data_IF_918642751507
#
_entry.id   IF_918642751507
#
_cell.length_a   1.000
_cell.length_b   1.000
_cell.length_c   1.000
_cell.angle_alpha   90.00
_cell.angle_beta   90.00
_cell.angle_gamma   90.00
#
_symmetry.space_group_name_H-M   'P 1'
#
loop_
_entity.id
_entity.type
_entity.pdbx_description
1 polymer ?
#
# COMPACT_ATOMS: atom_id res chain seq x y z
N UNK A 1 -26.52 -65.58 15.85
CA UNK A 1 -27.45 -66.23 14.92
C UNK A 1 -28.63 -66.04 15.39
N UNK A 2 -29.47 -65.38 14.64
CA UNK A 2 -29.23 -64.30 13.45
C UNK A 2 -29.92 -62.93 13.94
N UNK A 3 -29.65 -62.15 12.99
CA UNK A 3 -29.17 -61.41 11.53
C UNK A 3 -30.16 -61.70 10.43
N UNK A 4 -30.25 -60.84 10.01
CA UNK A 4 -30.90 -60.11 9.22
C UNK A 4 -32.09 -59.81 9.26
N UNK A 5 -33.36 -59.14 8.73
CA UNK A 5 -33.02 -57.88 7.79
C UNK A 5 -33.72 -56.47 8.01
N UNK A 6 -32.77 -55.87 7.68
CA UNK A 6 -33.68 -54.45 7.14
C UNK A 6 -32.57 -53.96 6.51
N UNK A 7 -32.68 -54.13 4.64
CA UNK A 7 -32.06 -52.97 3.62
C UNK A 7 -32.33 -52.36 3.90
N UNK A 8 -30.92 -51.41 4.35
CA UNK A 8 -30.08 -49.80 3.89
C UNK A 8 -30.19 -49.93 2.55
N UNK A 9 -31.49 -49.23 2.32
CA UNK A 9 -31.15 -48.39 0.80
C UNK A 9 -30.60 -47.14 0.82
N UNK A 10 -29.43 -46.88 0.63
CA UNK A 10 -28.44 -46.17 0.66
C UNK A 10 -28.67 -45.32 -0.27
N UNK A 11 -29.60 -44.20 -0.31
CA UNK A 11 -29.81 -43.44 -1.80
C UNK A 11 -27.92 -42.86 -2.82
N UNK A 12 -28.36 -43.15 -3.53
CA UNK A 12 -27.84 -42.94 -4.59
C UNK A 12 -27.31 -41.36 -4.78
N UNK A 13 -27.33 -40.96 -4.17
CA UNK A 13 -27.52 -38.75 -4.44
C UNK A 13 -25.55 -38.31 -3.95
N UNK A 14 -24.99 -39.11 -3.23
CA UNK A 14 -24.00 -38.81 -2.61
C UNK A 14 -22.61 -39.43 -3.45
N UNK A 15 -22.71 -39.54 -5.08
CA UNK A 15 -22.10 -39.86 -6.04
C UNK A 15 -22.14 -38.22 -6.24
N UNK A 16 -20.81 -37.65 -5.98
CA UNK A 16 -20.55 -36.18 -6.00
C UNK A 16 -19.90 -36.48 -7.30
N UNK A 17 -20.96 -35.92 -8.80
CA UNK A 17 -20.30 -36.35 -10.07
C UNK A 17 -19.33 -35.81 -10.23
N UNK A 18 -18.19 -36.50 -11.34
CA UNK A 18 -17.07 -36.82 -11.48
C UNK A 18 -16.42 -35.40 -12.32
N UNK A 19 -15.86 -34.34 -11.94
CA UNK A 19 -15.78 -32.73 -12.88
C UNK A 19 -15.79 -33.73 -14.31
N UNK A 20 -16.75 -32.80 -15.30
CA UNK A 20 -16.20 -32.47 -16.94
C UNK A 20 -15.06 -31.60 -17.13
N UNK A 21 -13.74 -32.66 -16.85
CA UNK A 21 -12.44 -31.96 -16.81
C UNK A 21 -12.88 -31.21 -18.60
N UNK A 22 -13.62 -32.19 -19.68
CA UNK A 22 -13.78 -31.05 -21.13
C UNK A 22 -14.07 -29.90 -20.79
N UNK A 23 -16.04 -30.28 -20.06
CA UNK A 23 -16.23 -28.72 -19.66
C UNK A 23 -16.00 -27.65 -19.17
N UNK A 24 -15.13 -28.23 -18.02
CA UNK A 24 -14.54 -27.06 -17.61
C UNK A 24 -13.36 -26.55 -17.86
N UNK A 25 -12.64 -27.48 -18.75
CA UNK A 25 -11.57 -26.75 -19.77
C UNK A 25 -11.85 -26.13 -21.01
N UNK A 26 -13.25 -25.96 -21.71
CA UNK A 26 -13.78 -25.50 -22.27
C UNK A 26 -14.73 -24.19 -21.89
N UNK A 27 -14.95 -24.24 -20.73
CA UNK A 27 -15.53 -22.80 -20.23
C UNK A 27 -13.81 -22.28 -19.44
N UNK A 28 -13.15 -22.77 -18.92
CA UNK A 28 -11.60 -22.13 -18.62
C UNK A 28 -11.59 -21.66 -20.03
N UNK A 29 -11.40 -21.91 -21.22
CA UNK A 29 -11.17 -20.87 -22.51
C UNK A 29 -12.94 -19.77 -22.95
N UNK A 30 -13.30 -20.55 -22.81
CA UNK A 30 -14.91 -19.25 -23.14
C UNK A 30 -14.50 -17.62 -22.00
N UNK A 31 -14.12 -18.51 -21.01
CA UNK A 31 -14.04 -17.25 -20.28
C UNK A 31 -12.44 -16.29 -20.87
N UNK A 32 -12.21 -16.69 -21.28
CA UNK A 32 -10.70 -16.10 -21.82
C UNK A 32 -9.57 -16.13 -21.34
N UNK A 33 -9.50 -17.35 -20.85
CA UNK A 33 -8.22 -17.53 -19.53
C UNK A 33 -7.16 -17.84 -20.45
N UNK A 34 -7.28 -18.23 -21.53
CA UNK A 34 -5.91 -18.76 -22.65
C UNK A 34 -5.74 -17.34 -23.28
N UNK A 35 -5.95 -16.27 -23.52
CA UNK A 35 -5.88 -14.91 -23.77
C UNK A 35 -6.52 -13.67 -22.95
N UNK A 36 -6.02 -13.52 -21.60
CA UNK A 36 -5.66 -12.78 -20.60
C UNK A 36 -3.87 -12.23 -20.60
N UNK A 37 -4.02 -11.31 -20.46
CA UNK A 37 -3.00 -10.32 -20.93
C UNK A 37 -2.93 -9.14 -20.65
N UNK A 38 -1.40 -8.85 -19.27
CA UNK A 38 -1.25 -7.37 -19.09
C UNK A 38 -1.86 -6.14 -20.22
N UNK A 39 -1.26 -6.31 -21.50
CA UNK A 39 -1.59 -5.66 -22.28
C UNK A 39 -2.92 -5.41 -22.72
N UNK A 40 -3.81 -5.87 -22.12
CA UNK A 40 -5.20 -5.74 -22.68
C UNK A 40 -6.33 -6.18 -21.53
N UNK A 41 -5.56 -6.39 -20.35
CA UNK A 41 -7.04 -6.37 -19.17
C UNK A 41 -6.38 -5.68 -17.81
N UNK A 42 -6.40 -5.25 -17.65
CA UNK A 42 -5.87 -3.95 -16.46
C UNK A 42 -6.12 -4.96 -15.29
N UNK A 43 -6.87 -6.06 -15.59
CA UNK A 43 -6.69 -7.08 -13.78
C UNK A 43 -6.43 -7.65 -13.89
N UNK A 44 -4.92 -8.33 -14.92
CA UNK A 44 -3.95 -9.53 -15.06
C UNK A 44 -3.43 -9.63 -14.03
N UNK A 45 -2.95 -8.37 -13.54
CA UNK A 45 -2.18 -8.58 -11.94
C UNK A 45 -2.58 -9.11 -10.81
N UNK A 46 -4.05 -9.17 -11.02
CA UNK A 46 -4.71 -9.72 -9.82
C UNK A 46 -5.28 -11.25 -10.11
N UNK A 47 -4.80 -11.70 -11.41
CA UNK A 47 -5.60 -13.35 -11.48
C UNK A 47 -5.09 -14.23 -10.46
N UNK A 48 -4.16 -14.19 -9.69
CA UNK A 48 -4.16 -14.81 -8.48
C UNK A 48 -4.23 -14.30 -6.87
N UNK A 49 -4.68 -13.20 -6.96
CA UNK A 49 -5.41 -12.47 -5.64
C UNK A 49 -6.77 -12.35 -5.58
N UNK A 50 -7.82 -12.20 -6.37
CA UNK A 50 -8.49 -12.12 -6.33
C UNK A 50 -9.55 -13.58 -6.86
N UNK A 51 -9.42 -14.01 -6.02
CA UNK A 51 -9.88 -15.67 -5.47
C UNK A 51 -11.30 -15.67 -5.52
N UNK A 52 -12.23 -14.53 -4.60
CA UNK A 52 -13.60 -14.91 -4.70
C UNK A 52 -14.61 -14.05 -5.50
N UNK A 53 -15.68 -14.23 -5.93
CA UNK A 53 -17.20 -13.04 -5.91
C UNK A 53 -16.89 -11.72 -4.56
N UNK A 54 -16.53 -12.20 -3.78
CA UNK A 54 -16.59 -11.38 -2.47
C UNK A 54 -15.07 -9.92 -2.73
N UNK A 55 -14.33 -10.82 -3.46
CA UNK A 55 -12.23 -10.24 -3.26
C UNK A 55 -12.76 -9.30 -5.15
N UNK A 56 -13.70 -9.68 -5.64
CA UNK A 56 -14.44 -8.83 -6.79
C UNK A 56 -15.26 -7.67 -7.04
N UNK A 57 -16.38 -8.00 -5.92
CA UNK A 57 -16.85 -6.94 -5.28
C UNK A 57 -15.94 -5.87 -3.98
N UNK A 58 -15.33 -6.48 -3.44
CA UNK A 58 -14.53 -5.42 -2.40
C UNK A 58 -13.50 -4.72 -3.64
N UNK A 59 -13.30 -5.40 -4.96
CA UNK A 59 -12.27 -4.05 -6.16
C UNK A 59 -13.31 -3.20 -6.61
N UNK A 60 -14.01 -3.67 -7.15
CA UNK A 60 -15.28 -2.86 -7.55
C UNK A 60 -15.80 -1.52 -6.30
N UNK A 61 -15.70 -1.86 -5.10
CA UNK A 61 -16.23 -1.07 -4.52
C UNK A 61 -15.14 0.16 -4.24
N UNK A 62 -13.89 -0.74 -3.93
CA UNK A 62 -12.63 0.21 -3.55
C UNK A 62 -12.59 1.35 -5.11
N UNK A 63 -13.28 0.62 -6.40
CA UNK A 63 -12.78 1.73 -7.57
C UNK A 63 -13.83 2.36 -7.44
N UNK A 64 -15.09 2.38 -7.18
CA UNK A 64 -16.39 3.63 -7.12
C UNK A 64 -15.82 4.80 -5.78
N UNK A 65 -15.34 4.29 -4.88
CA UNK A 65 -15.16 5.33 -3.90
C UNK A 65 -13.68 5.79 -4.51
N UNK A 66 -12.62 5.42 -4.99
CA UNK A 66 -11.81 6.43 -5.96
C UNK A 66 -12.23 7.25 -7.08
N UNK A 67 -13.19 6.62 -7.81
CA UNK A 67 -14.05 7.32 -8.82
C UNK A 67 -14.52 8.25 -8.34
N UNK A 68 -15.25 8.13 -7.09
CA UNK A 68 -16.18 9.36 -6.54
C UNK A 68 -15.58 10.58 -5.98
N UNK A 69 -14.54 10.76 -6.03
CA UNK A 69 -13.45 11.71 -4.85
C UNK A 69 -12.81 12.92 -5.97
N UNK A 70 -12.93 12.90 -6.65
CA UNK A 70 -12.22 13.82 -8.24
C UNK A 70 -10.96 13.96 -7.99
N UNK A 71 -10.50 12.79 -7.87
CA UNK A 71 -8.76 12.56 -8.08
C UNK A 71 -7.90 13.93 -8.76
N UNK A 72 -8.45 14.42 -9.76
CA UNK A 72 -7.59 15.29 -10.72
C UNK A 72 -7.95 16.81 -9.64
N UNK A 73 -9.65 17.04 -9.02
CA UNK A 73 -9.34 18.47 -8.31
C UNK A 73 -8.44 17.78 -6.84
N UNK A 74 -8.65 16.96 -6.22
CA UNK A 74 -7.29 16.83 -5.21
C UNK A 74 -6.18 17.21 -5.59
N UNK A 75 -5.65 16.17 -6.51
CA UNK A 75 -4.36 17.11 -6.92
C UNK A 75 -4.29 18.30 -7.51
N UNK A 76 -4.78 19.00 -7.71
CA UNK A 76 -4.70 20.34 -7.74
C UNK A 76 -4.70 20.96 -6.58
N UNK A 77 -5.45 20.58 -5.50
CA UNK A 77 -5.28 21.23 -4.41
C UNK A 77 -4.22 20.65 -3.82
N UNK A 78 -3.72 19.77 -3.76
CA UNK A 78 -2.38 19.63 -3.27
C UNK A 78 -1.38 20.08 -3.64
N UNK A 79 -1.11 20.67 -5.14
CA UNK A 79 -0.61 21.00 -5.73
C UNK A 79 0.05 22.50 -4.90
N UNK A 80 -1.69 23.41 -5.36
CA UNK A 80 -2.18 24.49 -4.40
C UNK A 80 -1.40 24.75 -3.08
N UNK A 81 -1.40 23.54 -2.16
CA UNK A 81 -1.02 24.18 -0.96
C UNK A 81 0.25 23.58 -0.99
N UNK A 82 1.07 22.93 -1.52
CA UNK A 82 2.88 22.83 -1.74
C UNK A 82 3.27 24.25 -2.11
N UNK A 83 2.71 24.50 -3.00
CA UNK A 83 3.27 26.02 -3.48
C UNK A 83 2.76 27.19 -2.58
N UNK A 84 1.60 27.14 -1.98
CA UNK A 84 1.55 28.31 -1.07
C UNK A 84 2.71 28.22 0.43
N UNK A 85 3.05 26.67 1.07
CA UNK A 85 3.71 26.46 1.48
C UNK A 85 5.04 26.11 1.36
N UNK A 86 5.63 26.54 0.35
CA UNK A 86 7.00 26.44 -0.83
C UNK A 86 7.53 25.24 -0.50
N UNK A 87 6.65 24.23 -0.76
CA UNK A 87 7.18 22.84 -0.64
C UNK A 87 7.26 22.41 -2.18
N UNK A 88 8.26 21.60 -2.11
CA UNK A 88 8.75 20.60 -3.47
C UNK A 88 7.25 20.05 -3.94
N UNK A 89 7.43 19.97 -5.13
CA UNK A 89 5.70 19.04 -5.84
C UNK A 89 5.98 17.55 -5.14
N UNK A 90 4.86 16.55 -4.62
CA UNK A 90 5.39 15.57 -4.34
C UNK A 90 5.28 14.58 -5.29
N UNK A 91 5.75 14.00 -6.11
CA UNK A 91 6.04 13.17 -7.56
C UNK A 91 5.28 11.77 -7.03
N UNK A 92 4.55 11.08 -5.88
CA UNK A 92 4.50 9.92 -5.41
C UNK A 92 3.10 10.04 -4.53
N UNK A 93 2.06 8.96 -5.10
CA UNK A 93 0.88 8.78 -3.95
C UNK A 93 1.69 8.97 -2.54
N UNK A 94 2.43 8.18 -1.68
CA UNK A 94 2.85 8.05 -0.67
C UNK A 94 3.50 9.58 -0.04
N UNK A 95 4.48 10.36 -1.05
CA UNK A 95 5.07 11.30 -0.46
C UNK A 95 3.84 12.48 -0.58
N UNK A 96 3.05 12.78 -1.51
CA UNK A 96 1.73 13.25 -1.15
C UNK A 96 0.75 13.02 0.41
N UNK A 97 0.54 11.87 0.35
CA UNK A 97 0.06 10.81 1.78
C UNK A 97 0.56 11.78 2.69
N UNK A 98 1.96 12.11 2.75
CA UNK A 98 3.18 12.88 3.84
C UNK A 98 2.85 14.09 4.03
N UNK A 99 2.81 14.43 3.08
CA UNK A 99 2.76 16.29 2.60
C UNK A 99 1.47 16.43 3.51
N UNK A 100 0.14 15.81 2.75
CA UNK A 100 -1.22 16.42 3.47
C UNK A 100 -1.08 16.25 4.82
N UNK A 101 -1.21 15.13 5.47
CA UNK A 101 -0.82 14.84 6.40
C UNK A 101 -0.04 15.51 7.92
N UNK A 102 1.40 16.31 7.11
CA UNK A 102 2.37 16.74 7.68
C UNK A 102 1.26 18.42 8.01
N UNK A 103 0.95 19.32 6.84
CA UNK A 103 0.17 20.12 6.18
C UNK A 103 -0.93 20.30 7.29
N UNK A 104 -1.85 18.74 7.44
CA UNK A 104 -3.17 19.60 7.99
C UNK A 104 -2.54 19.42 9.87
N UNK A 105 -1.58 19.14 10.40
CA UNK A 105 -0.83 18.58 11.52
C UNK A 105 -0.84 19.78 11.93
N UNK A 106 0.72 20.69 10.97
CA UNK A 106 0.79 22.41 11.65
C UNK A 106 -0.59 23.05 11.44
N UNK A 107 -1.61 22.89 10.46
CA UNK A 107 -2.67 23.60 10.50
C UNK A 107 -3.85 23.45 11.83
N UNK A 108 -4.02 22.46 12.14
CA UNK A 108 -4.62 21.76 13.80
C UNK A 108 -3.40 22.77 14.83
N UNK A 109 -2.14 22.09 14.87
CA UNK A 109 -1.43 22.35 15.81
C UNK A 109 -1.58 24.61 15.77
N UNK A 110 -1.35 24.92 14.82
CA UNK A 110 -1.83 26.71 14.88
C UNK A 110 -2.71 26.94 15.58
N UNK A 111 -3.72 26.54 16.15
CA UNK A 111 -4.57 27.21 16.89
C UNK A 111 -4.42 26.97 18.10
N UNK A 112 -3.35 26.21 18.76
CA UNK A 112 -2.66 25.97 19.93
C UNK A 112 -1.44 27.00 20.18
N UNK A 113 -0.77 27.11 19.13
CA UNK A 113 1.20 27.02 19.14
C UNK A 113 1.18 28.48 17.75
N UNK A 114 1.46 29.49 18.33
CA UNK A 114 2.10 30.33 17.10
C UNK A 114 3.55 30.35 16.79
N UNK A 115 3.52 30.44 15.15
CA UNK A 115 5.04 29.37 14.16
C UNK A 115 6.27 29.67 15.16
N UNK A 116 6.09 30.91 15.82
CA UNK A 116 7.37 31.02 16.37
C UNK A 116 8.13 29.53 17.62
N UNK A 117 7.25 28.69 17.67
CA UNK A 117 7.27 27.83 18.17
C UNK A 117 8.18 26.74 17.85
N UNK A 118 8.00 27.09 16.47
CA UNK A 118 9.60 25.89 15.60
C UNK A 118 10.48 26.47 15.72
N UNK A 119 10.87 27.40 16.08
CA UNK A 119 12.36 27.85 16.31
C UNK A 119 12.80 28.02 17.61
N UNK A 120 12.47 27.14 18.37
CA UNK A 120 12.41 26.82 19.79
C UNK A 120 13.28 25.84 19.60
N UNK A 121 13.50 25.22 20.88
CA UNK A 121 13.53 24.05 22.21
C UNK A 121 12.13 23.03 21.98
N UNK A 122 11.69 22.59 20.99
CA UNK A 122 10.38 21.97 21.29
C UNK A 122 10.55 21.06 22.11
N UNK A 123 11.71 19.72 22.12
CA UNK A 123 11.88 18.71 22.87
C UNK A 123 12.08 19.28 24.46
N UNK A 124 12.47 20.27 24.62
CA UNK A 124 12.62 20.76 26.06
C UNK A 124 11.55 21.41 26.70
N UNK A 125 10.71 21.91 25.88
CA UNK A 125 9.15 22.59 26.01
C UNK A 125 8.62 21.94 25.93
N UNK A 126 8.17 20.32 25.42
CA UNK A 126 7.55 19.24 25.22
C UNK A 126 7.82 18.59 26.73
N UNK A 127 9.27 18.52 27.18
CA UNK A 127 9.59 17.27 28.17
C UNK A 127 8.98 18.29 29.61
N UNK A 128 9.32 19.81 29.47
CA UNK A 128 8.89 20.34 30.76
C UNK A 128 7.28 20.60 30.63
N UNK A 129 6.22 20.38 29.78
CA UNK A 129 4.80 20.77 29.78
C UNK A 129 4.65 19.11 30.26
N UNK A 130 5.01 17.96 29.79
CA UNK A 130 4.87 16.87 30.39
C UNK A 130 4.58 16.53 31.71
N UNK A 131 3.87 15.36 32.03
CA UNK A 131 3.56 14.93 33.57
C UNK A 131 4.95 14.57 34.47
N UNK A 132 4.32 14.22 35.33
CA UNK A 132 5.53 12.83 36.34
C UNK A 132 5.93 11.89 35.61
N UNK A 133 5.28 11.20 34.89
CA UNK A 133 5.05 9.61 34.70
C UNK A 133 5.84 9.77 33.47
N UNK A 134 5.09 10.63 32.14
CA UNK A 134 6.10 10.75 31.33
C UNK A 134 7.58 11.20 31.11
N UNK A 135 7.60 11.81 32.00
CA UNK A 135 8.97 12.38 32.24
C UNK A 135 9.83 11.11 32.67
N UNK A 136 9.40 10.25 33.73
CA UNK A 136 10.10 9.13 33.81
C UNK A 136 10.33 8.29 33.20
N UNK A 137 9.26 7.63 32.64
CA UNK A 137 9.35 7.26 31.40
C UNK A 137 10.33 7.44 30.23
N UNK A 138 10.61 8.58 30.35
CA UNK A 138 11.68 9.15 29.21
C UNK A 138 12.69 9.17 29.93
N UNK A 139 13.27 8.75 30.68
CA UNK A 139 14.34 9.37 31.32
C UNK A 139 14.49 11.02 31.91
N UNK A 140 13.70 11.47 31.28
CA UNK A 140 13.84 13.04 31.54
C UNK A 140 14.12 13.94 32.85
N UNK A 141 15.51 14.39 33.19
CA UNK A 141 15.67 14.88 34.52
C UNK A 141 15.70 16.89 34.04
N UNK A 142 14.67 17.18 34.92
CA UNK A 142 14.81 18.66 34.92
C UNK A 142 14.79 19.75 36.04
N UNK A 143 15.86 20.60 36.69
CA UNK A 143 15.69 21.20 37.57
C UNK A 143 14.56 22.02 37.71
N UNK A 144 14.19 22.47 39.25
CA UNK A 144 13.07 23.39 39.08
C UNK A 144 12.97 24.76 38.54
N UNK A 145 14.09 25.51 38.73
CA UNK A 145 14.34 26.46 38.03
C UNK A 145 14.24 26.87 36.41
N UNK A 146 15.06 24.99 35.54
CA UNK A 146 14.75 25.46 34.37
C UNK A 146 13.26 24.71 33.68
N UNK A 147 12.58 23.77 34.74
CA UNK A 147 11.64 23.53 34.15
C UNK A 147 10.36 24.75 34.20
N UNK A 148 10.41 25.63 35.52
CA UNK A 148 9.60 26.43 35.37
C UNK A 148 10.03 27.93 34.34
N UNK A 149 10.80 27.99 33.89
CA UNK A 149 11.58 28.49 32.90
C UNK A 149 10.84 28.44 31.54
N UNK A 150 11.32 27.07 31.13
CA UNK A 150 10.48 26.18 29.65
C UNK A 150 9.19 26.39 29.70
N UNK A 151 8.36 26.21 30.95
CA UNK A 151 7.20 26.41 30.80
C UNK A 151 6.71 27.51 31.04
N UNK A 152 7.27 29.34 31.03
CA UNK A 152 6.77 29.63 30.70
C UNK A 152 7.24 30.83 29.45
N UNK A 153 7.93 29.93 28.84
CA UNK A 153 8.69 30.18 27.52
C UNK A 153 7.59 29.33 26.59
N UNK A 154 7.18 28.12 26.57
CA UNK A 154 5.97 27.49 26.01
C UNK A 154 4.90 28.35 26.53
N UNK A 155 3.62 28.68 27.68
CA UNK A 155 2.89 29.49 27.44
C UNK A 155 2.80 30.86 26.91
N UNK A 156 4.16 31.32 26.31
CA UNK A 156 3.99 32.71 25.81
C UNK A 156 4.50 32.40 24.11
N UNK A 157 4.54 31.08 23.36
CA UNK A 157 4.24 30.60 22.42
C UNK A 157 2.79 29.92 22.19
N UNK A 158 2.32 30.00 23.16
CA UNK A 158 1.08 29.74 22.87
C UNK A 158 -0.40 30.64 22.20
N UNK A 159 -1.10 30.61 21.47
CA UNK A 159 -2.08 31.16 21.24
C UNK A 159 -2.94 32.43 22.00
N UNK A 160 -3.38 31.18 22.82
CA UNK A 160 -4.28 31.58 23.99
C UNK A 160 -3.50 31.06 24.98
N UNK A 161 -3.02 32.26 26.09
CA UNK A 161 -1.80 32.15 27.75
C UNK A 161 -2.90 30.98 28.31
N UNK A 162 -4.42 31.11 28.44
CA UNK A 162 -4.98 29.98 29.14
C UNK A 162 -5.10 28.78 28.82
N UNK A 163 -4.57 28.26 27.55
CA UNK A 163 -4.36 26.70 26.99
C UNK A 163 -4.34 25.88 28.82
N UNK A 164 -4.66 24.71 28.28
CA UNK A 164 -4.46 23.85 29.64
C UNK A 164 -2.77 23.14 29.74
N UNK A 165 -2.39 22.74 29.82
CA UNK A 165 -1.00 22.19 30.45
C UNK A 165 -0.93 20.98 29.30
N UNK A 166 -2.18 20.15 29.52
CA UNK A 166 -1.70 18.82 28.92
C UNK A 166 -2.19 19.29 26.99
N UNK A 167 -3.19 19.85 26.74
CA UNK A 167 -3.05 20.85 25.71
C UNK A 167 -1.98 21.14 24.78
N UNK A 168 -1.21 21.81 25.97
CA UNK A 168 -0.37 23.01 25.56
C UNK A 168 1.35 21.79 25.19
N UNK A 169 0.99 20.55 26.00
CA UNK A 169 1.98 19.52 26.16
C UNK A 169 1.88 18.68 24.45
N UNK A 170 0.47 18.41 24.47
CA UNK A 170 0.20 17.43 22.53
C UNK A 170 0.60 18.78 21.82
N UNK A 171 0.01 19.50 22.04
CA UNK A 171 0.26 20.88 20.89
C UNK A 171 1.80 20.88 20.50
N UNK A 172 2.70 20.70 21.78
CA UNK A 172 4.20 21.04 21.37
C UNK A 172 5.19 19.71 21.15
N UNK A 173 4.21 18.17 21.25
CA UNK A 173 4.25 17.38 20.66
C UNK A 173 4.64 16.81 19.67
N UNK A 174 3.15 17.55 18.90
CA UNK A 174 2.63 17.39 17.38
C UNK A 174 4.05 18.46 16.31
N UNK A 175 4.03 19.95 17.36
CA UNK A 175 5.32 20.78 16.51
C UNK A 175 6.58 19.67 16.49
N UNK A 176 6.37 19.13 17.65
CA UNK A 176 8.20 18.32 17.32
C UNK A 176 8.20 17.39 16.13
N UNK A 177 7.05 16.60 16.03
CA UNK A 177 6.75 15.73 14.69
C UNK A 177 6.62 16.39 13.48
N UNK A 178 5.89 17.27 13.51
CA UNK A 178 6.12 18.30 12.37
C UNK A 178 7.16 18.75 11.80
N UNK A 179 8.12 19.54 12.29
CA UNK A 179 9.05 19.68 12.40
C UNK A 179 10.15 18.97 12.15
N UNK A 180 9.81 17.75 12.48
CA UNK A 180 11.14 16.63 11.73
C UNK A 180 10.64 16.38 10.43
N UNK A 181 9.30 16.34 10.13
CA UNK A 181 8.23 15.25 8.93
C UNK A 181 8.80 16.57 7.64
N UNK A 182 8.80 18.03 8.18
CA UNK A 182 8.66 19.26 7.31
C UNK A 182 10.68 18.88 7.18
N UNK A 183 11.45 18.87 8.00
CA UNK A 183 13.11 18.32 7.55
C UNK A 183 13.28 17.38 6.79
N UNK A 184 12.05 16.65 6.67
CA UNK A 184 12.40 15.51 5.37
C UNK A 184 11.59 15.91 4.66
N UNK A 185 10.58 16.40 4.05
CA UNK A 185 10.05 16.58 2.92
C UNK A 185 9.77 18.40 2.32
N UNK A 186 10.72 19.20 2.84
CA UNK A 186 10.55 20.24 2.74
C UNK A 186 11.81 20.97 2.12
N UNK A 187 12.58 21.95 1.40
CA UNK A 187 13.78 22.73 0.91
C UNK A 187 14.47 22.73 2.47
N UNK A 188 15.83 22.08 2.12
CA UNK A 188 16.76 22.36 3.66
C UNK A 188 16.88 23.51 4.00
N UNK A 189 16.45 23.47 5.66
CA UNK A 189 16.74 25.23 6.83
C UNK A 189 15.56 25.68 6.71
N UNK A 190 14.46 25.13 6.05
CA UNK A 190 12.74 25.62 5.81
C UNK A 190 12.32 25.15 7.52
N UNK A 191 11.29 26.39 7.88
CA UNK A 191 10.57 25.57 9.51
C UNK A 191 9.37 25.49 8.90
N UNK A 192 8.11 24.66 9.52
CA UNK A 192 6.57 24.58 8.95
C UNK A 192 5.78 26.06 9.08
N UNK A 193 5.16 25.84 7.89
CA UNK A 193 4.71 27.31 7.43
C UNK A 193 2.99 26.71 7.64
N UNK A 194 2.13 27.37 8.14
CA UNK A 194 0.57 27.04 7.90
C UNK A 194 -0.10 27.97 6.76
N UNK A 195 -0.61 27.06 5.80
CA UNK A 195 -1.42 27.78 4.72
C UNK A 195 -2.27 28.41 5.30
N UNK A 196 -2.58 29.57 4.16
CA UNK A 196 -3.48 30.45 4.51
C UNK A 196 -4.99 30.07 4.53
N UNK A 197 -5.33 29.24 3.47
CA UNK A 197 -6.38 28.49 3.31
C UNK A 197 -6.40 27.50 4.03
N UNK A 198 -6.39 27.30 5.54
CA UNK A 198 -7.03 26.43 6.59
C UNK A 198 -8.16 25.38 6.18
N UNK A 199 -8.97 25.76 5.74
CA UNK A 199 -10.28 25.30 4.95
C UNK A 199 -10.40 24.27 2.85
N UNK A 200 -9.28 24.73 2.88
CA UNK A 200 -8.64 23.58 2.14
C UNK A 200 -7.36 22.48 2.20
N UNK A 201 -6.78 23.20 3.47
CA UNK A 201 -5.99 21.80 4.23
C UNK A 201 -7.05 20.53 4.73
N UNK A 202 -7.73 21.22 5.49
CA UNK A 202 -9.12 20.56 5.88
C UNK A 202 -9.73 19.64 5.27
N UNK A 203 -10.16 20.36 3.57
CA UNK A 203 -11.01 19.62 2.88
C UNK A 203 -9.75 18.09 2.19
N UNK A 204 -8.75 18.99 1.56
CA UNK A 204 -7.50 18.01 1.06
C UNK A 204 -7.33 16.90 1.92
N UNK A 205 -7.12 17.29 3.18
CA UNK A 205 -6.77 15.72 4.26
C UNK A 205 -8.16 15.09 4.29
N UNK A 206 -9.67 15.34 4.13
CA UNK A 206 -10.69 14.61 4.24
C UNK A 206 -10.35 13.38 2.97
N UNK A 207 -10.31 14.26 1.75
CA UNK A 207 -10.29 13.89 0.34
C UNK A 207 -9.19 12.56 0.48
N UNK A 208 -8.05 13.05 0.98
CA UNK A 208 -6.86 11.81 0.67
C UNK A 208 -6.91 11.01 1.94
N UNK A 209 -7.37 11.12 3.15
CA UNK A 209 -7.60 10.10 3.98
C UNK A 209 -8.61 8.99 3.33
N UNK A 210 -9.45 9.46 2.07
CA UNK A 210 -10.56 8.27 1.67
C UNK A 210 -10.21 7.97 0.36
N UNK A 211 -8.99 8.58 0.05
CA UNK A 211 -8.06 8.00 -1.50
C UNK A 211 -7.54 7.16 -1.18
N UNK A 212 -6.48 6.77 -0.10
CA UNK A 212 -5.64 6.21 0.87
C UNK A 212 -6.87 4.59 1.44
N UNK A 213 -7.71 5.12 1.99
CA UNK A 213 -8.91 3.81 1.89
C UNK A 213 -9.28 2.80 1.13
N UNK A 214 -9.22 3.57 -0.02
CA UNK A 214 -9.65 2.97 -1.48
C UNK A 214 -8.46 2.34 -1.96
N UNK A 215 -7.39 3.39 -1.90
CA UNK A 215 -5.80 2.64 -2.58
C UNK A 215 -5.44 1.60 -1.84
N UNK A 216 -5.92 1.10 -0.10
CA UNK A 216 -5.77 -0.32 0.71
C UNK A 216 -6.17 -1.24 0.62
N UNK A 217 -7.46 -0.60 -0.05
CA UNK A 217 -8.42 -1.97 -0.76
C UNK A 217 -7.88 -2.86 -1.93
N UNK A 218 -7.14 -1.87 -2.91
CA UNK A 218 -6.66 -2.12 -4.11
C UNK A 218 -5.74 -3.21 -3.91
N UNK A 219 -4.33 -2.17 -2.88
CA UNK A 219 -3.31 -2.58 -2.51
C UNK A 219 -2.87 -4.15 -2.54
N UNK A 220 -4.01 -4.72 -1.26
CA UNK A 220 -4.56 -6.48 -1.23
C UNK A 220 -4.41 -7.15 -2.14
N UNK A 221 -4.86 -6.21 -3.77
CA UNK A 221 -5.50 -7.50 -4.70
C UNK A 221 -4.23 -7.31 -6.09
N UNK A 222 -3.39 -6.05 -5.45
CA UNK A 222 -2.64 -5.61 -6.90
C UNK A 222 -1.21 -5.73 -6.14
N UNK A 223 -0.84 -6.53 -4.92
CA UNK A 223 0.66 -6.58 -4.73
C UNK A 223 2.10 -6.65 -4.95
N UNK A 224 1.70 -6.84 -7.00
CA UNK A 224 2.68 -6.51 -7.62
C UNK A 224 2.79 -5.30 -7.98
N UNK A 225 1.86 -4.09 -7.69
CA UNK A 225 1.89 -2.71 -7.90
C UNK A 225 1.93 -1.98 -6.80
N UNK A 226 3.24 -1.47 -7.33
CA UNK A 226 3.75 -0.37 -5.85
C UNK A 226 2.46 0.78 -5.91
N UNK A 227 1.20 1.21 -5.75
CA UNK A 227 0.42 2.13 -5.05
C UNK A 227 0.49 3.47 -4.91
N UNK A 228 1.74 2.92 -3.96
CA UNK A 228 1.94 4.26 -3.15
C UNK A 228 3.18 5.09 -4.17
N UNK A 229 4.33 4.79 -4.51
CA UNK A 229 5.05 4.84 -5.60
C UNK A 229 4.71 5.14 -6.57
N UNK A 230 3.59 5.40 -7.54
CA UNK A 230 2.93 5.98 -8.28
C UNK A 230 2.73 7.33 -8.46
N UNK A 231 3.00 7.93 -9.67
CA UNK A 231 2.70 9.42 -9.70
C UNK A 231 1.03 9.83 -9.73
N UNK A 232 0.80 11.09 -9.42
CA UNK A 232 -0.40 10.89 -9.32
C UNK A 232 -1.96 10.80 -10.46
N UNK A 233 -1.19 11.59 -11.97
CA UNK A 233 -1.17 10.99 -12.79
C UNK A 233 -1.89 9.63 -13.38
N UNK A 234 -0.69 8.73 -13.35
CA UNK A 234 -0.54 7.25 -13.78
C UNK A 234 -1.54 6.81 -12.53
N UNK A 235 -1.71 7.16 -11.34
CA UNK A 235 -2.80 6.40 -11.08
C UNK A 235 -4.23 7.02 -11.22
N UNK A 236 -4.38 7.98 -11.62
CA UNK A 236 -5.84 8.37 -12.59
C UNK A 236 -6.06 7.28 -13.44
N UNK A 237 -5.20 7.27 -14.43
CA UNK A 237 -4.96 6.05 -15.76
C UNK A 237 -4.58 4.81 -15.19
N UNK A 238 -4.79 4.12 -13.97
CA UNK A 238 -4.83 2.67 -13.88
C UNK A 238 -6.03 2.76 -12.72
N UNK A 239 -6.53 3.75 -12.39
CA UNK A 239 -8.21 3.37 -11.59
C UNK A 239 -9.17 3.77 -13.03
N UNK A 240 -9.12 4.19 -13.64
CA UNK A 240 -9.86 4.03 -15.30
C UNK A 240 -9.35 2.94 -15.96
N UNK A 241 -8.49 2.78 -15.86
CA UNK A 241 -7.87 1.22 -16.54
C UNK A 241 -8.79 -0.25 -15.78
N UNK A 242 -8.35 -0.24 -14.64
CA UNK A 242 -9.11 -1.41 -14.12
C UNK A 242 -10.92 -0.95 -13.64
N UNK A 243 -11.39 0.26 -13.72
CA UNK A 243 -13.38 0.54 -13.93
C UNK A 243 -13.34 -0.19 -15.18
N UNK A 244 -12.53 0.13 -16.48
CA UNK A 244 -12.84 -0.10 -17.63
C UNK A 244 -13.23 -1.70 -17.76
N UNK A 245 -12.16 -1.97 -16.84
CA UNK A 245 -12.12 -3.41 -16.78
C UNK A 245 -12.64 -4.59 -16.37
N UNK A 246 -13.94 -4.17 -15.30
CA UNK A 246 -14.67 -4.63 -14.69
C UNK A 246 -15.24 -5.96 -14.93
N UNK A 247 -15.67 -5.87 -16.68
CA UNK A 247 -15.48 -7.35 -16.91
C UNK A 247 -14.65 -8.54 -16.61
N UNK A 248 -13.42 -8.42 -16.39
CA UNK A 248 -12.46 -9.05 -16.35
C UNK A 248 -12.43 -9.85 -14.84
N UNK A 249 -12.56 -8.46 -14.04
CA UNK A 249 -12.57 -8.63 -12.60
C UNK A 249 -13.34 -9.57 -12.18
N UNK A 250 -14.79 -9.44 -12.16
CA UNK A 250 -15.78 -10.73 -12.18
C UNK A 250 -15.71 -11.74 -12.85
N UNK A 251 -14.58 -12.30 -13.34
CA UNK A 251 -14.30 -13.37 -14.37
C UNK A 251 -13.40 -14.04 -13.29
N UNK A 252 -12.69 -13.27 -12.95
CA UNK A 252 -11.51 -14.00 -11.98
C UNK A 252 -11.08 -14.79 -11.37
N UNK A 253 -12.82 -14.78 -10.57
CA UNK A 253 -12.73 -16.09 -9.20
C UNK A 253 -13.22 -17.27 -9.90
N UNK A 254 -13.70 -17.41 -10.85
CA UNK A 254 -14.28 -19.06 -11.66
C UNK A 254 -13.28 -19.19 -12.44
N UNK A 255 -12.25 -18.15 -13.06
CA UNK A 255 -10.91 -18.76 -13.83
C UNK A 255 -10.50 -19.34 -12.73
N UNK A 256 -9.58 -18.57 -11.84
CA UNK A 256 -9.35 -19.21 -10.67
C UNK A 256 -9.47 -20.77 -10.16
N UNK A 257 -10.45 -20.66 -9.78
CA UNK A 257 -11.59 -21.80 -9.73
C UNK A 257 -10.82 -23.33 -10.45
N UNK A 258 -11.28 -22.82 -11.79
CA UNK A 258 -11.42 -23.61 -13.26
C UNK A 258 -9.86 -24.22 -13.03
N UNK A 259 -8.80 -23.09 -13.27
CA UNK A 259 -7.62 -23.57 -13.09
C UNK A 259 -6.86 -24.78 -11.88
N UNK A 260 -7.68 -24.18 -10.80
CA UNK A 260 -7.03 -25.01 -9.83
C UNK A 260 -7.43 -26.55 -9.51
N UNK A 261 -8.98 -26.48 -10.35
CA UNK A 261 -9.52 -28.09 -10.49
C UNK A 261 -9.10 -28.79 -11.57
N UNK A 262 -8.55 -27.99 -12.62
CA UNK A 262 -7.97 -28.80 -13.77
C UNK A 262 -6.26 -29.37 -13.49
N UNK A 263 -5.58 -28.07 -12.55
CA UNK A 263 -4.58 -28.11 -12.30
C UNK A 263 -3.78 -29.86 -11.33
N UNK A 264 -5.12 -29.57 -10.42
CA UNK A 264 -5.57 -30.83 -9.77
C UNK A 264 -5.99 -32.08 -9.95
N UNK A 265 -6.13 -31.98 -11.57
CA UNK A 265 -6.85 -33.22 -12.10
C UNK A 265 -5.69 -33.24 -13.40
N UNK A 266 -3.98 -32.91 -13.08
CA UNK A 266 -3.10 -32.88 -13.40
C UNK A 266 -3.11 -32.64 -15.09
N UNK A 267 -3.61 -31.50 -15.52
CA UNK A 267 -4.03 -30.71 -16.64
C UNK A 267 -3.08 -29.68 -16.57
N UNK A 268 -1.95 -29.33 -15.59
CA UNK A 268 -1.36 -28.27 -15.76
C UNK A 268 -0.20 -28.22 -17.22
N UNK A 269 0.25 -28.87 -17.43
CA UNK A 269 1.28 -29.16 -18.65
C UNK A 269 0.08 -28.70 -19.90
N UNK A 270 -1.29 -29.50 -20.15
CA UNK A 270 -1.76 -28.81 -21.35
C UNK A 270 -2.29 -27.25 -20.94
N UNK A 271 -2.74 -26.52 -19.83
CA UNK A 271 -2.97 -25.48 -19.59
C UNK A 271 -2.11 -24.78 -19.83
N UNK A 272 -1.07 -25.00 -19.99
CA UNK A 272 0.64 -23.95 -20.33
C UNK A 272 0.46 -24.03 -22.18
N UNK A 273 0.37 -25.43 -22.75
CA UNK A 273 0.70 -25.47 -24.41
C UNK A 273 -0.83 -24.94 -24.31
N UNK A 274 -1.92 -24.63 -23.99
CA UNK A 274 -3.35 -23.94 -24.47
C UNK A 274 -3.19 -22.60 -24.18
N UNK A 275 -2.75 -21.97 -23.17
CA UNK A 275 -1.92 -20.70 -23.07
C UNK A 275 -1.61 -20.00 -24.24
N UNK A 276 -0.20 -20.89 -24.53
CA UNK A 276 0.89 -20.66 -25.37
C UNK A 276 0.50 -20.73 -26.89
N UNK A 277 -0.39 -21.79 -27.29
CA UNK A 277 -1.58 -21.67 -28.07
C UNK A 277 -2.40 -20.57 -28.04
N UNK A 278 -2.80 -19.86 -27.47
CA UNK A 278 -4.51 -18.62 -27.07
C UNK A 278 -5.54 -19.59 -27.68
N UNK A 279 -5.76 -20.79 -27.08
CA UNK A 279 -6.67 -21.97 -27.70
C UNK A 279 -7.94 -21.56 -27.29
N UNK A 280 -9.18 -20.84 -27.90
CA UNK A 280 -10.33 -21.08 -28.40
C UNK A 280 -10.91 -22.61 -27.55
N UNK A 281 -12.43 -22.59 -27.06
CA UNK A 281 -12.76 -23.20 -26.51
C UNK A 281 -12.91 -24.63 -27.19
N UNK A 282 -12.95 -24.78 -28.64
CA UNK A 282 -12.97 -25.80 -29.71
C UNK A 282 -11.77 -26.10 -29.57
N UNK A 283 -10.88 -26.16 -29.54
CA UNK A 283 -9.04 -25.98 -29.31
C UNK A 283 -8.97 -26.68 -28.09
N UNK A 284 -9.16 -26.25 -27.33
CA UNK A 284 -9.11 -26.76 -25.93
C UNK A 284 -9.94 -28.11 -25.73
N UNK A 285 -10.77 -28.24 -25.38
CA UNK A 285 -11.99 -29.58 -25.98
C UNK A 285 -11.17 -30.68 -26.28
N UNK A 286 -11.20 -30.55 -28.23
CA UNK A 286 -10.06 -31.21 -28.90
C UNK A 286 -8.55 -31.57 -28.28
N UNK A 287 -7.99 -30.41 -28.14
CA UNK A 287 -6.98 -30.97 -27.38
C UNK A 287 -6.79 -32.18 -26.20
N UNK A 288 -7.53 -32.00 -25.35
CA UNK A 288 -8.53 -32.87 -24.14
C UNK A 288 -8.89 -34.35 -24.54
N UNK A 289 -9.69 -34.09 -25.68
CA UNK A 289 -10.26 -35.63 -26.49
C UNK A 289 -9.27 -36.38 -27.13
N UNK A 290 -7.79 -35.63 -27.72
CA UNK A 290 -6.72 -36.35 -28.17
C UNK A 290 -5.88 -36.48 -27.20
N UNK A 291 -5.43 -35.93 -26.00
CA UNK A 291 -4.72 -36.06 -25.08
C UNK A 291 -5.27 -37.63 -24.26
N UNK A 292 -7.17 -38.09 -24.14
CA UNK A 292 -7.34 -39.13 -23.74
C UNK A 292 -7.19 -40.03 -24.57
N UNK A 293 -7.41 -39.85 -25.74
CA UNK A 293 -7.19 -40.99 -27.00
C UNK A 293 -5.82 -41.46 -27.29
N UNK A 294 -4.61 -40.82 -26.99
CA UNK A 294 -3.61 -40.93 -26.24
C UNK A 294 -3.64 -41.76 -25.23
N UNK A 295 -3.94 -41.60 -23.71
CA UNK A 295 -3.68 -42.38 -22.97
C UNK A 295 -4.41 -43.70 -23.14
N UNK A 296 -5.27 -43.38 -23.45
CA UNK A 296 -6.04 -45.06 -24.00
C UNK A 296 -5.59 -45.80 -24.49
N UNK A 297 -4.88 -45.55 -25.60
CA UNK A 297 -4.13 -45.93 -26.84
C UNK A 297 -2.48 -46.80 -26.16
N UNK A 298 -2.07 -45.96 -25.20
CA UNK A 298 -0.76 -45.80 -24.48
C UNK A 298 -0.70 -47.57 -23.30
N UNK A 299 -2.17 -46.94 -22.87
CA UNK A 299 -2.36 -48.30 -22.07
C UNK A 299 -2.34 -50.14 -22.88
N UNK A 300 -3.04 -49.99 -23.90
CA UNK A 300 -2.64 -50.95 -24.94
C UNK A 300 -1.44 -51.34 -25.65
N UNK A 301 -0.34 -50.05 -25.42
CA UNK A 301 0.96 -50.34 -26.44
C UNK A 301 1.95 -50.02 -25.43
N UNK A 302 1.84 -50.65 -24.62
CA UNK A 302 3.07 -50.60 -23.58
C UNK A 302 4.51 -52.02 -24.06
N UNK A 303 5.00 -51.26 -25.20
CA UNK A 303 6.03 -52.48 -25.26
C UNK A 303 7.37 -51.93 -26.57
N UNK A 304 8.34 -50.99 -25.97
CA UNK A 304 9.41 -50.27 -25.85
C UNK A 304 9.83 -48.82 -26.38
N UNK A 305 10.96 -48.55 -26.21
CA UNK A 305 11.81 -47.22 -26.76
C UNK A 305 11.11 -45.78 -26.05
N UNK A 306 11.67 -45.13 -25.15
CA UNK A 306 13.22 -44.98 -25.54
C UNK A 306 12.92 -43.12 -25.74
N UNK A 307 13.51 -41.93 -25.06
CA UNK A 307 13.98 -40.90 -25.16
C UNK A 307 14.55 -40.47 -26.89
N UNK A 308 14.79 -39.31 -27.41
CA UNK A 308 16.13 -38.50 -26.79
C UNK A 308 15.70 -37.14 -26.25
N UNK A 309 16.54 -37.26 -25.62
CA UNK A 309 17.83 -35.77 -25.47
C UNK A 309 17.22 -34.28 -26.01
N UNK A 310 17.21 -33.15 -24.98
CA UNK A 310 17.17 -31.93 -25.29
C UNK A 310 18.37 -31.20 -25.67
N UNK A 311 18.30 -30.53 -26.32
CA UNK A 311 18.96 -29.53 -27.19
C UNK A 311 19.17 -27.93 -26.82
N UNK A 312 20.62 -27.77 -25.22
CA UNK A 312 20.23 -26.30 -24.42
C UNK A 312 21.02 -24.95 -25.65
N UNK A 313 20.84 -23.81 -25.60
CA UNK A 313 21.53 -22.83 -26.07
C UNK A 313 21.73 -21.62 -25.22
N UNK A 314 22.69 -21.29 -24.66
CA UNK A 314 22.94 -20.41 -23.63
C UNK A 314 23.15 -18.97 -24.23
N UNK A 315 22.75 -17.75 -23.22
CA UNK A 315 23.23 -16.37 -23.48
C UNK A 315 22.90 -15.59 -24.13
N UNK A 316 22.41 -13.83 -24.34
CA UNK A 316 23.58 -13.24 -23.36
C UNK A 316 22.35 -12.26 -23.13
N UNK A 317 23.14 -11.73 -21.34
CA UNK A 317 21.87 -10.39 -20.88
C UNK A 317 23.37 -9.64 -21.74
N UNK A 318 22.34 -8.14 -22.09
CA UNK A 318 22.91 -6.68 -21.18
C UNK A 318 21.14 -5.86 -20.59
N UNK A 319 21.66 -5.48 -19.57
CA UNK A 319 23.07 -4.68 -19.09
C UNK A 319 23.12 -2.93 -18.66
N UNK A 320 21.87 -2.70 -17.80
CA UNK A 320 21.95 -1.41 -16.83
C UNK A 320 22.14 -0.01 -17.65
N UNK A 321 21.31 0.88 -17.63
CA UNK A 321 21.59 1.97 -17.95
C UNK A 321 20.49 2.42 -17.11
N UNK A 322 20.48 3.16 -15.73
CA UNK A 322 19.50 3.63 -14.72
C UNK A 322 20.25 4.29 -13.73
N UNK A 323 21.52 4.43 -13.55
CA UNK A 323 22.18 5.07 -12.21
C UNK A 323 22.59 6.06 -12.17
N UNK A 324 21.15 7.13 -12.96
CA UNK A 324 20.97 8.84 -12.86
C UNK A 324 19.82 8.71 -11.53
N UNK A 325 18.79 7.89 -12.17
CA UNK A 325 17.77 8.25 -11.71
C UNK A 325 17.34 7.18 -10.42
N UNK A 326 18.20 6.00 -9.88
CA UNK A 326 18.40 5.35 -9.08
C UNK A 326 18.69 6.38 -8.04
N UNK A 327 19.57 7.26 -8.25
CA UNK A 327 20.22 7.98 -7.03
C UNK A 327 19.25 8.98 -6.39
N UNK A 328 18.77 9.87 -7.30
CA UNK A 328 17.23 10.68 -6.71
C UNK A 328 16.18 9.76 -6.45
N UNK A 329 15.78 8.75 -7.11
CA UNK A 329 14.80 7.91 -6.28
C UNK A 329 14.82 7.33 -4.76
N UNK A 330 16.31 7.19 -4.85
CA UNK A 330 17.26 6.57 -3.28
C UNK A 330 16.83 7.92 -2.62
N UNK A 331 17.28 9.13 -2.96
CA UNK A 331 17.30 10.40 -1.66
C UNK A 331 15.53 10.65 -1.42
N UNK A 332 14.70 10.66 -2.38
CA UNK A 332 13.50 10.89 -2.58
C UNK A 332 12.84 9.75 -1.46
N UNK A 333 12.97 8.47 -1.86
CA UNK A 333 12.43 7.37 -0.65
C UNK A 333 12.61 7.13 0.60
N UNK A 334 14.23 7.82 0.83
CA UNK A 334 14.74 7.95 1.87
C UNK A 334 13.89 9.12 3.10
N UNK A 335 14.01 10.21 2.62
CA UNK A 335 12.83 11.42 2.85
C UNK A 335 11.50 10.88 3.09
N UNK A 336 10.94 10.10 2.52
CA UNK A 336 9.51 9.21 2.57
C UNK A 336 9.69 8.65 4.01
N UNK A 337 10.62 7.94 3.96
CA UNK A 337 10.60 7.12 4.66
C UNK A 337 10.90 7.41 6.55
N UNK A 338 11.92 9.08 6.16
CA UNK A 338 12.29 9.61 7.14
C UNK A 338 10.85 10.39 7.91
N UNK A 339 9.85 10.88 7.00
CA UNK A 339 8.45 11.52 7.13
C UNK A 339 7.51 10.80 7.50
N UNK A 340 7.44 9.37 7.36
CA UNK A 340 7.06 8.09 7.91
C UNK A 340 7.02 8.03 9.16
N UNK A 341 8.41 8.08 9.62
CA UNK A 341 8.90 7.91 10.99
C UNK A 341 9.04 8.87 11.97
N UNK A 342 9.05 10.03 11.09
CA UNK A 342 8.52 11.14 12.04
C UNK A 342 6.94 11.44 12.49
N UNK A 343 5.97 11.10 11.45
CA UNK A 343 4.40 11.50 11.82
C UNK A 343 4.16 9.95 12.44
N UNK A 344 4.49 9.37 12.02
CA UNK A 344 4.65 7.47 13.30
C UNK A 344 4.78 7.92 14.52
N UNK A 345 5.44 8.83 14.94
CA UNK A 345 6.07 9.52 16.17
C UNK A 345 7.47 8.53 17.06
N UNK A 346 7.90 8.41 15.73
CA UNK A 346 9.09 7.62 16.27
C UNK A 346 10.48 8.36 16.52
N UNK A 347 10.41 7.67 17.95
CA UNK A 347 11.89 7.91 18.82
C UNK A 347 12.34 9.41 19.37
N UNK A 348 12.22 9.32 20.37
CA UNK A 348 12.85 10.51 21.22
C UNK A 348 14.05 10.61 21.75
N UNK A 349 15.22 11.38 21.49
CA UNK A 349 16.64 10.86 22.15
C UNK A 349 16.18 11.66 23.29
N UNK A 350 16.64 11.08 24.44
CA UNK A 350 17.04 11.31 25.90
C UNK A 350 17.39 12.68 26.46
N UNK A 351 16.67 13.86 26.97
CA UNK A 351 17.09 14.74 27.30
C UNK A 351 17.94 14.97 28.89
N UNK A 352 19.54 13.88 28.73
CA UNK A 352 20.31 14.74 29.41
C UNK A 352 20.91 15.83 29.58
N UNK A 353 20.51 15.81 31.20
CA UNK A 353 21.71 17.59 31.38
C UNK A 353 23.02 17.10 31.52
N UNK A 354 23.80 17.78 30.49
CA UNK A 354 25.54 18.18 30.96
C UNK A 354 25.74 19.01 31.48
N UNK A 355 26.53 18.10 32.39
CA UNK A 355 27.00 19.26 34.11
C UNK A 355 27.92 20.47 33.40
N UNK A 356 26.96 21.61 34.16
CA UNK A 356 27.62 22.74 33.73
C UNK A 356 29.67 22.84 34.18
N UNK A 357 30.19 23.40 33.04
CA UNK A 357 31.42 23.03 33.07
C UNK A 357 32.09 23.91 34.00
N UNK A 358 33.00 23.91 34.99
CA UNK A 358 33.11 24.84 36.11
C UNK A 358 34.32 25.01 35.64
N UNK A 359 34.27 26.49 35.12
CA UNK A 359 34.76 27.17 34.89
C UNK A 359 36.04 27.61 35.94
N UNK A 360 36.90 27.39 36.15
CA UNK A 360 37.77 28.07 37.52
C UNK A 360 38.76 29.36 37.32
N UNK A 361 38.38 30.37 37.88
CA UNK A 361 39.51 31.29 37.26
C UNK A 361 40.73 31.48 38.53
N UNK A 362 41.58 31.50 37.41
CA UNK A 362 42.90 31.57 38.30
C UNK A 362 42.91 32.38 38.84
N UNK A 363 44.02 32.82 40.00
CA UNK A 363 44.51 33.72 41.46
C UNK A 363 45.46 34.60 40.71
#
# INVERSE_FOLDING_TARGET
ADVADAADVKDPQDAAAEPDLREDLGRYAELGAFTLSADTHAWYAAVDTVATPEDARAASTALAELRGRDLQQTWEAVTALAAEAKLDEPGTVAKTALMVEMLHRVHRTSATLTTAAYDADLVALAAATADSTWRRENGVKLSWLRGRSLRKQAVALATDRKVRREDLHEALTSAEIERRAWAALAPSGTLPAVPADGALVERTAQAFEGINTGLRGLDRLLPEHDLDGLAFPELIDLVERLAADEGTLYRLPTIRGLRTGLEDAGLGDLLTELAAAKADRRAAEAAYTARQALAGGQRDGLAGAEEPAAERTDAEEPGAEAAGAEQSAAEEAAAEAAARQALAGGQRDGLAEEAPVSVTAPV
#
